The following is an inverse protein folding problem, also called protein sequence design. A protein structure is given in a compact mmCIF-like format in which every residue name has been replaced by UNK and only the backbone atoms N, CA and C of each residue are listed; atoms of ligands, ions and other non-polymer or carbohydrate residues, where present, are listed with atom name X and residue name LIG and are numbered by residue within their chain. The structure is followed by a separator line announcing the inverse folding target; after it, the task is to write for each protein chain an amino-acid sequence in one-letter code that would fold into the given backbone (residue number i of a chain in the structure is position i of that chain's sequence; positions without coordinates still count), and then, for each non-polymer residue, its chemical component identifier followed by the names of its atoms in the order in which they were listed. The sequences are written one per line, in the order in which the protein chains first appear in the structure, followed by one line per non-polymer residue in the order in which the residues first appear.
data_IF_503703745374
#
_entry.id   IF_503703745374
#
_cell.length_a   1.000
_cell.length_b   1.000
_cell.length_c   1.000
_cell.angle_alpha   90.00
_cell.angle_beta   90.00
_cell.angle_gamma   90.00
#
_symmetry.space_group_name_H-M   'P 1'
#
loop_
_entity.id
_entity.type
_entity.pdbx_description
1 polymer ?
#
# COMPACT_ATOMS: atom_id res chain seq x y z
N UNK A 1 -1.47 1.80 -13.18
CA UNK A 1 -0.91 2.62 -12.41
C UNK A 1 -1.14 4.10 -11.95
N UNK A 2 -1.17 4.31 -13.11
CA UNK A 2 -1.96 6.18 -13.08
C UNK A 2 -3.45 6.44 -12.88
N UNK A 3 -4.20 5.11 -12.94
CA UNK A 3 -5.48 5.29 -12.74
C UNK A 3 -5.82 5.82 -10.94
N UNK A 4 -4.97 4.32 -10.28
CA UNK A 4 -5.11 4.65 -8.89
C UNK A 4 -4.35 5.73 -8.25
N UNK A 5 -3.35 6.03 -9.06
CA UNK A 5 -2.63 7.58 -8.61
C UNK A 5 -3.54 8.70 -8.71
N UNK A 6 -4.26 8.97 -10.10
CA UNK A 6 -5.47 9.64 -9.89
C UNK A 6 -6.49 9.39 -8.62
N UNK A 7 -6.81 8.24 -8.83
CA UNK A 7 -8.05 7.87 -7.51
C UNK A 7 -7.51 8.61 -6.34
N UNK A 8 -6.24 8.04 -5.74
CA UNK A 8 -5.65 8.71 -4.60
C UNK A 8 -5.95 10.88 -3.97
N UNK A 9 -5.64 11.21 -5.68
CA UNK A 9 -5.74 12.51 -5.58
C UNK A 9 -7.33 13.15 -5.38
N UNK A 10 -7.97 12.46 -5.99
CA UNK A 10 -9.67 12.65 -6.39
C UNK A 10 -10.20 12.41 -4.49
N UNK A 11 -9.44 11.14 -4.21
CA UNK A 11 -9.90 10.73 -2.82
C UNK A 11 -9.79 12.20 -1.52
N UNK A 12 -8.43 12.93 -1.91
CA UNK A 12 -8.13 13.61 -0.95
C UNK A 12 -8.71 14.82 -1.60
N UNK A 13 -8.75 15.95 -2.85
CA UNK A 13 -9.69 16.20 -2.41
C UNK A 13 -11.40 16.53 -1.99
N UNK A 14 -11.59 15.19 -2.63
CA UNK A 14 -12.99 14.96 -1.99
C UNK A 14 -13.50 14.77 -0.73
N UNK A 15 -12.46 14.18 -0.13
CA UNK A 15 -12.95 13.35 1.24
C UNK A 15 -11.89 13.89 2.35
N UNK A 16 -10.72 14.14 1.38
CA UNK A 16 -9.83 14.71 2.61
C UNK A 16 -8.66 13.90 3.02
N UNK A 17 -8.71 12.51 2.39
CA UNK A 17 -8.37 11.27 2.92
C UNK A 17 -6.80 11.57 2.18
N UNK A 18 -5.76 10.81 3.34
CA UNK A 18 -4.24 11.03 3.11
C UNK A 18 -3.03 10.37 3.01
N UNK A 19 -3.90 9.05 3.52
CA UNK A 19 -2.93 7.98 4.00
C UNK A 19 -3.42 6.34 2.90
N UNK A 20 -2.47 6.38 2.21
CA UNK A 20 -2.70 5.07 0.75
C UNK A 20 -1.73 4.24 1.45
N UNK A 21 -2.05 3.14 1.07
CA UNK A 21 -0.99 1.99 1.12
C UNK A 21 -1.21 1.12 -0.57
N UNK A 22 -0.66 1.11 -1.21
CA UNK A 22 -0.29 0.28 -2.52
C UNK A 22 0.83 -1.29 -2.03
N UNK A 23 -0.39 -2.47 -2.36
CA UNK A 23 0.16 -3.94 -1.95
C UNK A 23 0.24 -4.10 -4.03
N UNK A 24 1.56 -4.37 -3.63
CA UNK A 24 2.27 -4.94 -5.07
C UNK A 24 2.47 -6.59 -4.91
N UNK A 25 2.49 -7.27 -6.12
CA UNK A 25 2.82 -8.96 -5.73
C UNK A 25 4.40 -9.33 -6.09
N UNK A 26 4.90 -8.64 -6.51
CA UNK A 26 6.48 -8.55 -6.76
C UNK A 26 7.09 -7.53 -6.65
N UNK A 27 8.32 -7.31 -6.55
CA UNK A 27 9.52 -6.64 -6.38
C UNK A 27 9.42 -5.44 -7.99
N UNK A 28 9.45 -6.34 -9.27
CA UNK A 28 9.17 -6.17 -10.34
C UNK A 28 8.20 -4.87 -10.27
N UNK A 29 7.17 -5.48 -9.87
CA UNK A 29 5.80 -4.36 -10.24
C UNK A 29 6.30 -3.21 -8.71
N UNK A 30 6.32 -3.11 -7.66
CA UNK A 30 7.23 -2.35 -6.72
C UNK A 30 7.76 -0.88 -7.64
N UNK A 31 9.14 -1.67 -8.22
CA UNK A 31 9.65 -0.77 -8.64
C UNK A 31 9.34 -0.17 -9.73
N UNK A 32 8.42 -0.78 -10.88
CA UNK A 32 7.32 0.09 -11.52
C UNK A 32 6.31 1.33 -10.97
N UNK A 33 5.77 0.77 -9.87
CA UNK A 33 4.86 1.74 -9.16
C UNK A 33 5.36 3.09 -8.73
N UNK A 34 6.92 2.66 -8.25
CA UNK A 34 7.66 4.08 -7.53
C UNK A 34 7.89 4.39 -8.84
N UNK A 35 8.45 4.02 -9.96
CA UNK A 35 9.12 4.84 -10.99
C UNK A 35 7.56 5.57 -11.55
N UNK A 36 6.60 5.19 -11.41
CA UNK A 36 5.23 5.44 -11.71
C UNK A 36 4.75 7.33 -11.13
N UNK A 37 4.86 7.06 -10.13
CA UNK A 37 5.07 8.05 -9.06
C UNK A 37 5.69 9.41 -9.17
N UNK A 38 7.02 8.44 -9.45
CA UNK A 38 8.15 10.00 -9.95
C UNK A 38 7.55 10.79 -11.13
N UNK A 39 7.82 9.53 -12.08
CA UNK A 39 7.38 10.24 -13.43
C UNK A 39 5.94 11.03 -13.36
N UNK A 40 4.92 11.26 -13.00
CA UNK A 40 3.62 11.72 -12.97
C UNK A 40 3.47 12.95 -12.03
N UNK A 41 4.61 12.98 -11.40
CA UNK A 41 4.01 13.84 -10.20
C UNK A 41 4.21 15.46 -10.63
N UNK A 42 4.93 15.67 -11.71
CA UNK A 42 4.83 17.20 -11.99
C UNK A 42 3.03 17.31 -12.60
N UNK A 43 2.61 16.13 -13.37
CA UNK A 43 1.27 16.23 -13.92
C UNK A 43 0.10 16.43 -12.59
N UNK A 44 0.21 15.59 -11.59
CA UNK A 44 -0.36 15.74 -10.91
C UNK A 44 -0.52 17.15 -10.20
N UNK A 45 0.88 17.68 -9.89
CA UNK A 45 1.29 19.31 -9.42
C UNK A 45 0.33 20.35 -10.17
N UNK A 46 0.35 20.01 -11.50
CA UNK A 46 -0.31 21.06 -12.34
C UNK A 46 -1.55 20.74 -12.04
N UNK A 47 -2.77 19.35 -12.01
CA UNK A 47 -3.75 19.16 -11.82
C UNK A 47 -4.78 19.52 -10.73
N UNK A 48 -3.61 19.16 -9.66
CA UNK A 48 -4.05 19.21 -7.99
C UNK A 48 -3.46 20.24 -7.06
N UNK A 49 -1.89 20.75 -7.26
CA UNK A 49 -1.58 22.10 -6.53
C UNK A 49 -0.62 20.97 -5.86
N UNK A 50 -0.94 19.95 -5.85
CA UNK A 50 0.22 18.76 -4.71
C UNK A 50 0.95 17.74 -5.13
N UNK A 51 1.77 17.09 -4.69
CA UNK A 51 2.44 16.37 -4.72
C UNK A 51 2.19 15.41 -3.71
N UNK A 52 2.17 13.88 -4.47
CA UNK A 52 2.26 12.99 -3.21
C UNK A 52 3.63 12.69 -2.75
N UNK A 53 3.56 12.33 -1.27
CA UNK A 53 5.01 11.68 -0.54
C UNK A 53 4.62 10.43 -1.06
N UNK A 54 5.50 9.47 -1.46
CA UNK A 54 5.56 8.30 -1.45
C UNK A 54 7.11 7.39 -1.00
N UNK A 55 6.86 6.10 -0.63
CA UNK A 55 8.24 5.40 0.02
C UNK A 55 7.83 3.67 -0.14
N UNK A 56 8.88 2.98 -0.25
CA UNK A 56 8.72 1.29 -0.69
C UNK A 56 8.96 1.29 1.27
N UNK A 57 8.13 0.28 1.80
CA UNK A 57 8.12 0.05 2.33
C UNK A 57 9.65 -0.90 2.93
N UNK A 58 10.70 -0.65 3.80
CA UNK A 58 11.80 -1.10 3.86
C UNK A 58 12.13 -1.50 5.64
N UNK A 59 11.49 -2.59 6.32
CA UNK A 59 12.11 -3.00 7.19
C UNK A 59 13.76 -2.56 8.21
N UNK A 60 14.57 -2.11 7.35
CA UNK A 60 15.25 -1.14 7.59
C UNK A 60 15.65 -0.21 7.80
N UNK A 61 14.35 0.43 7.44
CA UNK A 61 14.38 2.16 7.49
C UNK A 61 12.86 2.31 8.34
N UNK A 62 12.81 1.62 9.68
CA UNK A 62 11.32 1.95 10.03
C UNK A 62 10.88 3.89 10.45
N UNK A 63 11.83 4.48 10.06
CA UNK A 63 11.55 5.82 10.72
C UNK A 63 10.55 6.28 9.66
N UNK A 64 10.86 6.17 8.26
CA UNK A 64 10.02 6.25 7.35
C UNK A 64 8.54 6.42 7.79
N UNK A 65 7.64 5.27 8.54
CA UNK A 65 6.54 5.05 9.09
C UNK A 65 6.04 6.27 9.97
N UNK A 66 7.38 6.71 10.76
CA UNK A 66 6.78 7.69 11.52
C UNK A 66 6.31 8.80 10.30
N UNK A 67 7.52 9.32 9.33
CA UNK A 67 7.35 10.52 8.94
C UNK A 67 5.37 10.03 7.90
N UNK A 68 5.24 8.88 7.51
CA UNK A 68 4.15 8.36 6.77
C UNK A 68 3.15 8.68 7.56
N UNK A 69 3.29 8.42 8.87
CA UNK A 69 2.07 9.10 10.19
C UNK A 69 1.82 10.48 10.22
N UNK A 70 2.99 11.14 9.98
CA UNK A 70 2.54 12.44 10.78
C UNK A 70 2.57 13.82 9.41
N UNK A 71 3.13 12.94 8.38
CA UNK A 71 3.17 13.77 6.92
C UNK A 71 2.16 14.60 6.84
N UNK A 72 1.62 15.82 6.27
CA UNK A 72 0.40 16.68 5.85
C UNK A 72 0.35 16.47 4.30
N UNK A 73 -0.40 16.18 4.05
CA UNK A 73 -0.82 15.97 2.46
C UNK A 73 -0.96 14.02 2.45
N UNK A 74 -1.33 14.15 1.11
CA UNK A 74 -0.90 12.73 0.33
C UNK A 74 0.05 12.34 0.90
N UNK A 75 0.32 11.11 1.65
CA UNK A 75 1.49 9.74 1.98
C UNK A 75 1.04 8.54 1.30
N UNK A 76 2.03 8.30 0.74
CA UNK A 76 1.70 6.66 0.52
C UNK A 76 2.68 5.83 0.78
N UNK A 77 3.11 4.31 1.51
CA UNK A 77 3.70 3.55 1.51
C UNK A 77 3.26 2.37 0.11
N UNK A 78 4.50 2.30 -0.80
CA UNK A 78 4.65 0.77 -1.36
C UNK A 78 5.12 -0.23 -0.75
N UNK A 79 4.25 -1.60 -0.38
CA UNK A 79 4.82 -2.23 -0.04
C UNK A 79 4.45 -4.11 -1.11
N UNK A 80 5.14 -4.74 -1.05
CA UNK A 80 4.95 -6.30 -1.88
C UNK A 80 4.61 -7.23 -0.94
N UNK A 81 3.56 -7.87 -0.99
CA UNK A 81 2.82 -9.39 -0.05
C UNK A 81 3.98 -9.83 0.83
N UNK A 82 5.13 -10.23 0.46
CA UNK A 82 6.15 -10.95 0.96
C UNK A 82 6.50 -10.51 1.97
N UNK A 83 6.70 -9.24 2.52
CA UNK A 83 6.72 -7.87 3.79
C UNK A 83 5.92 -8.13 4.63
N UNK A 84 4.82 -8.70 4.61
CA UNK A 84 3.76 -8.96 5.66
C UNK A 84 2.36 -10.10 5.36
N UNK A 85 2.99 -11.06 4.42
CA UNK A 85 1.94 -11.92 4.15
C UNK A 85 3.23 -13.14 3.99
N UNK A 86 2.73 -14.08 4.80
CA UNK A 86 3.55 -15.35 4.66
C UNK A 86 2.46 -16.15 5.42
N UNK A 87 2.83 -18.06 5.08
CA UNK A 87 2.17 -18.78 5.61
C UNK A 87 1.82 -18.77 7.25
N UNK A 88 1.16 -19.27 7.52
CA UNK A 88 0.34 -19.55 9.20
C UNK A 88 1.77 -20.16 9.93
N UNK A 89 2.55 -20.39 9.43
CA UNK A 89 3.33 -21.74 9.84
C UNK A 89 4.33 -21.15 10.67
N UNK A 90 4.97 -20.57 11.67
CA UNK A 90 5.55 -19.81 12.22
C UNK A 90 7.29 -19.95 11.56
N UNK A 91 7.60 -20.82 11.19
CA UNK A 91 8.65 -21.21 10.37
C UNK A 91 8.27 -20.91 9.06
N UNK A 92 7.09 -20.19 8.44
CA UNK A 92 7.16 -20.27 7.06
C UNK A 92 7.44 -18.20 6.92
N UNK A 93 7.48 -18.00 8.03
CA UNK A 93 7.29 -16.30 8.08
C UNK A 93 8.94 -15.49 7.59
N UNK A 94 8.77 -15.13 6.33
CA UNK A 94 10.00 -14.51 6.23
C UNK A 94 10.64 -13.51 6.72
N UNK A 95 12.17 -13.38 7.25
CA UNK A 95 12.58 -12.13 8.16
C UNK A 95 11.95 -10.90 8.13
N UNK A 96 11.43 -10.17 7.30
CA UNK A 96 10.68 -8.72 6.86
C UNK A 96 9.16 -8.94 7.45
N UNK A 97 8.08 -10.22 7.24
CA UNK A 97 7.12 -10.78 7.79
C UNK A 97 6.84 -10.52 9.57
N UNK A 98 8.32 -11.01 9.82
CA UNK A 98 8.33 -11.18 11.36
C UNK A 98 9.01 -9.70 12.08
N UNK A 99 9.28 -8.86 11.25
CA UNK A 99 10.27 -7.36 11.68
C UNK A 99 8.38 -6.76 11.61
N UNK A 100 7.53 -6.78 11.28
CA UNK A 100 6.49 -5.86 10.71
C UNK A 100 5.66 -6.09 12.09
N UNK A 101 5.44 -7.34 12.41
CA UNK A 101 4.96 -7.66 13.57
C UNK A 101 5.22 -7.86 14.82
N UNK A 102 6.42 -7.64 15.15
CA UNK A 102 7.50 -7.70 15.72
C UNK A 102 7.72 -6.31 16.82
N UNK A 103 7.86 -6.11 18.52
CA UNK A 103 8.39 -5.25 18.82
C UNK A 103 9.48 -5.27 18.31
N UNK A 104 10.04 -3.20 17.95
CA UNK A 104 11.06 -3.19 17.50
C UNK A 104 12.09 -2.15 18.60
N UNK A 105 13.23 -2.56 19.15
CA UNK A 105 13.76 -1.43 20.02
C UNK A 105 14.67 -0.19 18.82
N UNK A 106 14.66 -0.41 18.18
CA UNK A 106 15.65 0.61 17.04
C UNK A 106 14.20 0.97 16.43
N UNK A 107 12.93 0.82 16.85
CA UNK A 107 11.72 1.80 16.75
C UNK A 107 11.15 2.01 17.92
N UNK A 108 11.74 2.49 19.21
CA UNK A 108 10.72 2.56 20.15
C UNK A 108 10.19 1.24 20.80
N UNK A 109 10.67 0.37 20.35
CA UNK A 109 9.75 -0.96 21.49
C UNK A 109 8.35 -1.11 20.95
N UNK A 110 8.17 -0.40 19.63
CA UNK A 110 7.03 -0.41 19.08
C UNK A 110 6.63 -1.67 17.62
N UNK A 111 5.96 -2.32 17.38
CA UNK A 111 6.04 -2.94 16.47
C UNK A 111 5.25 -1.97 15.41
N UNK A 112 6.10 -1.67 13.91
CA UNK A 112 5.61 -1.67 12.75
C UNK A 112 3.98 -1.79 12.44
N UNK A 113 3.71 -2.86 12.46
CA UNK A 113 2.39 -3.32 12.04
C UNK A 113 1.45 -2.41 12.51
N UNK A 114 1.66 -1.64 14.32
CA UNK A 114 0.45 -0.96 15.13
C UNK A 114 0.45 0.67 14.66
N UNK A 115 1.60 1.03 14.18
CA UNK A 115 1.80 2.39 13.58
C UNK A 115 0.92 2.58 12.43
N UNK A 116 1.43 1.52 11.36
CA UNK A 116 0.32 1.72 10.21
C UNK A 116 -1.21 1.66 10.25
N UNK A 117 -1.42 0.56 11.18
CA UNK A 117 -3.00 0.46 11.89
C UNK A 117 -3.31 2.04 11.80
N UNK A 118 -3.11 2.41 12.90
CA UNK A 118 -3.17 3.40 13.50
C UNK A 118 -3.65 4.36 12.68
N UNK A 119 -3.10 4.23 11.35
CA UNK A 119 -3.40 5.65 10.52
C UNK A 119 -4.99 4.93 9.59
N UNK A 120 -5.56 4.04 9.54
CA UNK A 120 -6.58 3.69 9.20
C UNK A 120 -6.00 4.03 7.94
N UNK A 121 -5.38 3.30 6.78
CA UNK A 121 -5.33 3.69 5.56
C UNK A 121 -5.89 2.70 4.62
N UNK A 122 -6.11 3.67 3.52
CA UNK A 122 -6.94 3.14 2.18
C UNK A 122 -6.04 2.26 1.48
N UNK A 123 -6.08 1.10 0.97
CA UNK A 123 -5.77 0.26 0.49
C UNK A 123 -5.53 -0.29 -0.35
N UNK A 124 -4.92 -0.11 -1.51
CA UNK A 124 -4.99 -0.41 -3.40
C UNK A 124 -4.24 -1.51 -3.27
N UNK A 125 -4.91 -2.40 -4.04
CA UNK A 125 -4.03 -3.95 -4.41
C UNK A 125 -3.95 -3.47 -5.97
N UNK A 126 -2.72 -4.08 -6.47
CA UNK A 126 -2.17 -4.15 -7.17
C UNK A 126 -2.25 -5.37 -8.19
N UNK A 127 -2.79 -5.79 -9.11
CA UNK A 127 -2.92 -7.23 -9.22
C UNK A 127 -3.66 -8.32 -8.35
N UNK A 128 -4.21 -8.22 -7.70
CA UNK A 128 -4.50 -8.94 -6.34
C UNK A 128 -4.65 -10.53 -6.68
N UNK A 129 -5.05 -10.86 -7.88
CA UNK A 129 -4.77 -12.42 -8.43
C UNK A 129 -3.87 -12.93 -8.10
N UNK A 130 -2.59 -12.39 -8.40
CA UNK A 130 -1.63 -12.74 -8.16
C UNK A 130 -0.60 -12.73 -6.72
N UNK A 131 -1.49 -12.41 -5.74
CA UNK A 131 -0.74 -12.36 -4.16
C UNK A 131 -1.38 -13.07 -3.11
N UNK A 132 -1.69 -14.62 -4.19
CA UNK A 132 -1.60 -15.66 -3.28
C UNK A 132 -2.78 -16.05 -2.39
N UNK A 133 -3.66 -15.61 -2.90
CA UNK A 133 -5.11 -15.59 -2.28
C UNK A 133 -5.65 -15.28 -0.80
N UNK A 134 -6.39 -16.28 0.10
CA UNK A 134 -6.62 -16.48 1.04
C UNK A 134 -5.61 -15.76 2.10
N UNK A 135 -4.59 -16.15 2.43
CA UNK A 135 -3.59 -15.67 3.26
C UNK A 135 -3.22 -14.45 3.46
N UNK A 136 -2.59 -13.53 1.93
CA UNK A 136 -2.87 -12.32 1.70
C UNK A 136 -4.16 -11.54 2.19
N UNK A 137 -5.35 -11.55 1.48
CA UNK A 137 -6.82 -11.12 2.64
C UNK A 137 -6.61 -11.25 3.75
N UNK A 138 -6.65 -12.53 4.98
CA UNK A 138 -6.15 -12.66 5.81
C UNK A 138 -5.11 -11.33 6.57
N UNK A 139 -3.99 -11.05 6.07
CA UNK A 139 -2.78 -10.47 6.31
C UNK A 139 -3.43 -9.04 6.37
N UNK A 140 -4.18 -8.93 5.34
CA UNK A 140 -4.37 -7.22 5.12
C UNK A 140 -5.23 -6.67 5.89
N UNK A 141 -6.31 -7.55 6.62
CA UNK A 141 -6.83 -6.92 7.80
C UNK A 141 -6.04 -6.58 8.89
N UNK A 142 -4.89 -6.80 9.12
CA UNK A 142 -3.83 -6.15 10.07
C UNK A 142 -3.55 -5.10 10.27
N UNK A 143 -3.63 -4.25 9.09
CA UNK A 143 -3.36 -2.97 8.72
C UNK A 143 -5.15 -2.01 9.14
N UNK A 144 -6.10 -2.57 9.22
CA UNK A 144 -6.99 -1.69 9.87
C UNK A 144 -7.46 -0.84 8.91
N UNK A 145 -7.43 -1.34 7.41
CA UNK A 145 -7.94 -0.47 6.07
C UNK A 145 -9.44 0.66 6.62
N UNK A 146 -9.20 1.87 6.21
CA UNK A 146 -10.49 2.26 5.95
C UNK A 146 -11.49 1.31 4.89
N UNK A 147 -10.83 0.92 3.61
CA UNK A 147 -11.47 0.17 2.41
C UNK A 147 -10.33 -0.05 1.95
N UNK A 148 -10.73 -1.63 0.85
CA UNK A 148 -9.67 -1.77 0.03
C UNK A 148 -10.22 -1.16 -1.15
N UNK A 149 -8.96 -1.47 -1.99
CA UNK A 149 -9.73 -0.88 -3.97
C UNK A 149 -8.98 -2.21 -4.48
N UNK A 150 -9.28 -2.77 -5.28
CA UNK A 150 -8.74 -3.93 -6.30
C UNK A 150 -8.73 -2.76 -7.63
N UNK A 151 -7.29 -3.04 -8.27
CA UNK A 151 -6.96 -3.01 -9.55
C UNK A 151 -6.83 -4.25 -10.12
N UNK A 152 -7.30 -4.65 -10.77
CA UNK A 152 -6.96 -5.59 -12.08
C UNK A 152 -7.32 -5.46 -13.46
N UNK A 153 -6.11 -6.16 -14.43
CA UNK A 153 -6.32 -6.02 -15.69
C UNK A 153 -7.24 -7.33 -15.72
N UNK A 154 -7.41 -8.70 -15.14
CA UNK A 154 -8.34 -9.78 -15.14
C UNK A 154 -8.70 -10.07 -13.71
N UNK A 155 -10.26 -10.39 -13.83
CA UNK A 155 -10.55 -10.74 -12.44
C UNK A 155 -11.01 -12.00 -12.49
N UNK A 156 -10.38 -12.38 -11.25
CA UNK A 156 -10.18 -14.08 -11.12
C UNK A 156 -11.36 -14.33 -9.86
N UNK A 157 -12.08 -13.16 -9.29
CA UNK A 157 -12.80 -13.53 -8.80
C UNK A 157 -14.26 -12.03 -8.34
N UNK A 158 -15.45 -12.83 -7.85
CA UNK A 158 -16.73 -11.37 -8.31
C UNK A 158 -16.03 -10.40 -7.10
N UNK A 159 -16.11 -8.99 -7.36
CA UNK A 159 -16.30 -7.84 -6.39
C UNK A 159 -17.64 -7.32 -6.68
N UNK A 160 -17.55 -6.65 -5.83
CA UNK A 160 -18.45 -4.88 -6.59
C UNK A 160 -17.42 -4.14 -6.98
N UNK A 161 -18.37 -4.15 -8.27
CA UNK A 161 -17.10 -2.87 -9.71
C UNK A 161 -17.96 -2.19 -9.43
N UNK A 162 -16.93 -1.17 -9.69
CA UNK A 162 -17.00 -0.04 -9.26
C UNK A 162 -16.73 0.67 -10.83
N UNK A 163 -16.26 0.04 -11.64
CA UNK A 163 -15.49 0.57 -12.86
C UNK A 163 -14.62 -0.64 -13.67
N UNK A 164 -15.28 -0.52 -15.14
CA UNK A 164 -14.36 -1.78 -15.97
C UNK A 164 -14.13 -1.09 -17.12
N UNK A 165 -12.64 -1.00 -17.55
CA UNK A 165 -12.09 -0.64 -19.15
C UNK A 165 -11.21 -1.58 -19.37
N UNK A 166 -12.28 -2.61 -20.08
CA UNK A 166 -11.65 -3.56 -21.34
C UNK A 166 -10.65 -2.90 -22.27
N UNK A 167 -9.83 -4.02 -22.64
CA UNK A 167 -8.59 -3.61 -23.86
C UNK A 167 -9.29 -3.88 -24.72
N UNK A 168 -9.61 -2.77 -25.97
CA UNK A 168 -10.33 -3.58 -27.29
C UNK A 168 -9.20 -4.00 -28.13
#
# INVERSE_FOLDING_TARGET
TYVYIKTMFELNKKYGWSKFIVVVPSIAIREGVKKSFEITADHFMEHYGKKARFFVYNSSNLNQLDNFSSGSGINVMIINTQAFASSLKEDGRSKEARIIYSNRDEFGSRRPIDVIKANRPIIILDEPQKMGGAVTQKALKNFNPLFTLNYSATHAVQHNTVYVLDAL
#
